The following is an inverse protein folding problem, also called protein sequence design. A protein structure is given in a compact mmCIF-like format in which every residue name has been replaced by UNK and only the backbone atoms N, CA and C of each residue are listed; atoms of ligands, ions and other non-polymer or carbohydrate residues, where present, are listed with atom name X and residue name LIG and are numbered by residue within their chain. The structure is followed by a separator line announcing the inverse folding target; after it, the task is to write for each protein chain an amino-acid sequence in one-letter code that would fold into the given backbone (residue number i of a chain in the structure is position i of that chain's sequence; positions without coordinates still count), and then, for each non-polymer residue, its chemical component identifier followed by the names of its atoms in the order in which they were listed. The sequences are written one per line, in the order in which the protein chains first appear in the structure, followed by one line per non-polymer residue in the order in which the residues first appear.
data_IF_429970062504
#
_entry.id   IF_429970062504
#
_cell.length_a   1.000
_cell.length_b   1.000
_cell.length_c   1.000
_cell.angle_alpha   90.00
_cell.angle_beta   90.00
_cell.angle_gamma   90.00
#
_symmetry.space_group_name_H-M   'P 1'
#
loop_
_entity.id
_entity.type
_entity.pdbx_description
1 polymer ?
#
# COMPACT_ATOMS: atom_id res chain seq x y z
N UNK A 1 28.12 -19.06 16.88
CA UNK A 1 26.81 -18.72 16.00
C UNK A 1 26.51 -17.67 15.03
N UNK A 2 25.55 -18.10 14.28
CA UNK A 2 25.07 -16.84 13.41
C UNK A 2 24.60 -16.33 13.80
N UNK A 3 24.37 -15.16 13.64
CA UNK A 3 23.36 -13.85 13.95
C UNK A 3 22.42 -13.95 13.20
N UNK A 4 21.20 -14.40 13.63
CA UNK A 4 19.95 -14.00 12.92
C UNK A 4 19.78 -12.65 12.07
N UNK A 5 19.57 -12.61 10.75
CA UNK A 5 19.64 -11.56 10.17
C UNK A 5 18.44 -10.39 10.90
N UNK A 6 18.24 -9.46 11.30
CA UNK A 6 16.92 -8.66 11.55
C UNK A 6 16.09 -9.09 10.53
N UNK A 7 14.89 -9.01 11.04
CA UNK A 7 13.78 -9.19 9.68
C UNK A 7 13.98 -8.27 9.18
N UNK A 8 13.82 -8.05 7.38
CA UNK A 8 13.55 -6.58 6.55
C UNK A 8 12.45 -7.45 6.00
N UNK A 9 11.29 -6.31 5.63
CA UNK A 9 10.44 -6.69 4.56
C UNK A 9 10.33 -5.32 4.06
N UNK A 10 10.96 -5.85 2.45
CA UNK A 10 10.44 -4.81 1.37
C UNK A 10 9.20 -4.87 0.94
N UNK A 11 8.98 -3.29 1.14
CA UNK A 11 7.20 -3.76 0.13
C UNK A 11 6.88 -4.00 -1.09
N UNK A 12 8.21 -3.48 -1.86
CA UNK A 12 7.92 -3.52 -3.21
C UNK A 12 7.97 -4.90 -3.56
N UNK A 13 8.08 -6.18 -3.03
CA UNK A 13 8.26 -7.36 -3.39
C UNK A 13 6.91 -8.51 -2.24
N UNK A 14 6.02 -7.32 -1.97
CA UNK A 14 4.76 -8.01 -1.36
C UNK A 14 3.63 -7.65 -2.60
N UNK A 15 2.32 -8.90 -2.33
CA UNK A 15 1.40 -8.25 -3.31
C UNK A 15 0.51 -7.16 -3.04
N UNK A 16 0.47 -6.59 -3.95
CA UNK A 16 -0.11 -4.96 -3.38
C UNK A 16 -1.50 -4.79 -4.39
N UNK A 17 -2.88 -5.00 -3.28
CA UNK A 17 -4.18 -5.29 -3.74
C UNK A 17 -4.32 -6.02 -4.79
N UNK A 18 -5.43 -6.20 -5.24
CA UNK A 18 -6.25 -7.43 -6.37
C UNK A 18 -6.25 -6.22 -7.52
N UNK A 19 -5.57 -6.90 -8.96
CA UNK A 19 -5.64 -6.10 -9.92
C UNK A 19 -7.07 -6.95 -10.67
N UNK A 20 -7.65 -5.97 -10.54
CA UNK A 20 -9.16 -6.18 -11.48
C UNK A 20 -9.30 -6.25 -12.96
N UNK A 21 -9.69 -6.88 -13.90
CA UNK A 21 -9.82 -6.98 -15.23
C UNK A 21 -11.53 -6.42 -15.47
N UNK A 22 -11.76 -5.14 -16.23
CA UNK A 22 -12.44 -5.08 -16.37
C UNK A 22 -13.57 -4.61 -17.85
N UNK A 23 -13.86 -5.62 -18.69
CA UNK A 23 -14.16 -5.68 -19.83
C UNK A 23 -15.63 -5.28 -19.96
N UNK A 24 -15.70 -4.16 -20.94
CA UNK A 24 -16.94 -3.65 -20.95
C UNK A 24 -17.49 -4.20 -22.68
N UNK A 25 -18.54 -4.21 -22.48
CA UNK A 25 -19.14 -5.43 -23.66
C UNK A 25 -20.08 -3.92 -24.53
N UNK A 26 -20.00 -4.18 -26.16
CA UNK A 26 -19.98 -3.31 -26.88
C UNK A 26 -21.52 -2.71 -26.90
N UNK A 27 -22.18 -3.80 -26.04
CA UNK A 27 -23.97 -2.93 -26.20
C UNK A 27 -24.59 -3.41 -24.70
N UNK A 28 -25.63 -2.72 -23.96
CA UNK A 28 -25.52 -3.12 -22.91
C UNK A 28 -25.55 -1.96 -21.77
N UNK A 29 -25.74 -2.21 -20.80
CA UNK A 29 -25.33 -1.21 -19.41
C UNK A 29 -23.56 -1.61 -19.04
N UNK A 30 -22.90 -0.29 -19.08
CA UNK A 30 -21.36 -0.49 -18.33
C UNK A 30 -21.47 -0.48 -17.23
N UNK A 31 -22.61 -0.54 -16.40
CA UNK A 31 -22.45 -0.66 -15.10
C UNK A 31 -22.66 -2.18 -14.48
N UNK A 32 -21.42 -3.04 -13.95
CA UNK A 32 -21.56 -3.92 -13.13
C UNK A 32 -21.98 -3.86 -11.90
N UNK A 33 -22.49 -4.37 -11.11
CA UNK A 33 -23.82 -4.68 -10.05
C UNK A 33 -22.73 -4.29 -9.60
N UNK A 34 -22.00 -3.88 -8.38
CA UNK A 34 -21.30 -4.10 -7.35
C UNK A 34 -21.81 -4.79 -6.53
N UNK A 35 -22.25 -5.81 -6.05
CA UNK A 35 -22.44 -6.58 -4.86
C UNK A 35 -22.08 -5.83 -3.67
N UNK A 36 -21.90 -5.21 -3.17
CA UNK A 36 -20.80 -4.42 -2.08
C UNK A 36 -21.72 -4.71 -0.83
N UNK A 37 -21.52 -5.76 -0.56
CA UNK A 37 -21.95 -6.23 0.93
C UNK A 37 -21.27 -5.16 2.20
N UNK A 38 -21.33 -4.14 2.45
CA UNK A 38 -20.71 -3.46 3.53
C UNK A 38 -21.09 -4.34 4.99
N UNK A 39 -19.92 -4.96 4.87
CA UNK A 39 -19.01 -5.70 6.60
C UNK A 39 -19.25 -4.96 7.54
N UNK A 40 -20.10 -4.40 8.61
CA UNK A 40 -19.98 -3.94 9.40
C UNK A 40 -18.88 -4.68 10.60
N UNK A 41 -17.79 -3.88 10.56
CA UNK A 41 -17.17 -4.41 11.74
C UNK A 41 -17.12 -3.88 13.03
N UNK A 42 -17.63 -4.70 13.97
CA UNK A 42 -17.87 -4.23 15.08
C UNK A 42 -16.59 -3.90 15.95
N UNK A 43 -15.98 -2.68 16.16
CA UNK A 43 -14.87 -1.86 16.52
C UNK A 43 -14.49 -2.04 18.35
N UNK A 44 -13.82 -2.35 18.75
CA UNK A 44 -13.49 -3.31 19.93
C UNK A 44 -13.54 -1.84 21.10
N UNK A 45 -13.75 -2.60 22.05
CA UNK A 45 -13.98 -1.58 23.33
C UNK A 45 -12.58 -0.83 23.62
N UNK A 46 -12.66 0.32 24.32
CA UNK A 46 -11.83 1.22 24.48
C UNK A 46 -10.53 0.98 25.53
N UNK A 47 -10.14 -0.27 25.90
CA UNK A 47 -9.09 -0.66 25.97
C UNK A 47 -8.07 -1.76 24.83
N UNK A 48 -8.53 -1.67 23.94
CA UNK A 48 -7.93 -2.29 22.43
C UNK A 48 -7.31 -0.70 21.82
N UNK A 49 -8.09 0.05 21.63
CA UNK A 49 -7.56 1.83 21.46
C UNK A 49 -6.72 1.98 21.99
N UNK A 50 -6.24 1.48 23.43
CA UNK A 50 -4.94 2.24 23.81
C UNK A 50 -3.84 1.94 23.70
N UNK A 51 -3.79 0.42 23.27
CA UNK A 51 -2.80 -1.07 23.00
C UNK A 51 -2.44 -0.51 21.75
N UNK A 52 -3.46 -0.17 20.89
CA UNK A 52 -3.29 0.63 19.45
C UNK A 52 -2.60 1.44 19.03
N UNK A 53 -2.97 2.58 19.82
CA UNK A 53 -2.42 3.73 19.78
C UNK A 53 -0.93 3.26 20.06
N UNK A 54 -0.40 2.73 21.05
CA UNK A 54 0.96 2.49 21.70
C UNK A 54 1.51 2.09 20.79
N UNK A 55 0.43 0.91 19.58
CA UNK A 55 1.67 -0.08 18.63
C UNK A 55 2.06 0.95 17.68
N UNK A 56 0.69 2.35 17.12
CA UNK A 56 0.90 2.69 16.29
C UNK A 56 2.48 3.87 16.52
N UNK A 57 3.01 4.04 17.74
CA UNK A 57 3.76 5.24 18.18
C UNK A 57 4.98 4.71 18.37
N UNK A 58 5.11 3.06 18.32
CA UNK A 58 6.51 2.21 18.34
C UNK A 58 7.31 2.85 17.07
N UNK A 59 8.66 2.59 17.39
CA UNK A 59 9.79 3.55 16.01
C UNK A 59 10.55 2.06 15.43
N UNK A 60 10.22 2.30 14.35
CA UNK A 60 10.51 1.16 13.29
C UNK A 60 12.29 1.42 12.21
N UNK A 61 12.90 1.30 12.12
CA UNK A 61 13.47 1.96 10.82
C UNK A 61 13.42 1.51 9.34
N UNK A 62 13.00 2.65 8.54
CA UNK A 62 12.15 2.78 7.51
C UNK A 62 13.34 3.28 6.19
N UNK A 63 13.58 2.74 5.29
CA UNK A 63 14.48 3.04 3.88
C UNK A 63 13.39 3.33 2.91
N UNK A 64 13.49 4.58 2.61
CA UNK A 64 12.48 5.26 1.45
C UNK A 64 13.69 4.42 0.08
N UNK A 65 13.60 3.41 -0.80
CA UNK A 65 14.53 3.22 -2.21
C UNK A 65 14.64 4.77 -2.67
N UNK A 66 15.58 5.07 -3.14
CA UNK A 66 16.24 5.55 -3.98
C UNK A 66 15.82 5.06 -5.17
N UNK A 67 15.11 6.27 -6.41
CA UNK A 67 14.39 6.28 -7.69
C UNK A 67 15.79 6.47 -8.39
N UNK A 68 15.41 6.52 -9.82
CA UNK A 68 15.98 7.01 -10.55
C UNK A 68 15.57 8.15 -11.79
N UNK A 69 14.35 8.41 -11.06
CA UNK A 69 13.77 9.39 -11.88
C UNK A 69 14.23 11.35 -11.17
N UNK A 70 14.14 11.77 -11.95
CA UNK A 70 14.68 12.96 -11.34
C UNK A 70 13.74 13.92 -10.77
N UNK A 71 12.63 13.87 -11.43
CA UNK A 71 11.44 14.14 -11.31
C UNK A 71 10.65 14.25 -10.00
N UNK A 72 11.11 12.86 -9.24
CA UNK A 72 10.04 12.02 -8.13
C UNK A 72 11.00 13.37 -7.15
N UNK A 73 9.19 13.29 -6.06
CA UNK A 73 9.71 13.87 -4.89
C UNK A 73 11.25 13.67 -3.55
N UNK A 74 11.46 14.48 -3.13
CA UNK A 74 12.77 14.31 -2.60
C UNK A 74 12.62 15.44 -1.88
N UNK A 75 12.70 15.82 -0.46
CA UNK A 75 11.93 14.72 0.81
C UNK A 75 10.50 14.26 0.31
N UNK A 76 10.28 12.86 0.79
CA UNK A 76 8.70 12.47 0.80
C UNK A 76 8.23 12.63 2.24
N UNK A 77 7.25 13.82 2.04
CA UNK A 77 6.62 14.35 2.64
C UNK A 77 5.37 13.28 3.39
N UNK A 78 5.16 13.16 4.77
CA UNK A 78 4.12 12.43 5.20
C UNK A 78 3.56 13.31 6.06
N UNK A 79 2.27 13.09 6.71
CA UNK A 79 1.51 13.92 7.75
C UNK A 79 0.64 13.13 8.43
N UNK A 80 0.23 12.99 9.97
CA UNK A 80 -0.65 12.51 10.43
C UNK A 80 -0.82 13.67 11.87
N UNK A 81 -2.50 13.30 12.20
CA UNK A 81 -2.80 14.76 13.02
C UNK A 81 -1.74 15.53 12.97
N UNK A 82 -1.63 16.03 12.16
CA UNK A 82 -1.03 17.67 12.41
C UNK A 82 0.66 17.27 12.60
N UNK A 83 1.24 16.44 12.59
CA UNK A 83 2.33 15.91 12.30
C UNK A 83 2.97 15.42 11.27
N UNK A 84 4.00 16.42 10.75
CA UNK A 84 4.61 15.90 9.80
C UNK A 84 6.06 15.48 9.42
N UNK A 85 6.49 14.15 9.01
CA UNK A 85 7.81 13.67 8.80
C UNK A 85 8.37 13.48 7.76
N UNK A 86 9.46 13.82 7.25
CA UNK A 86 10.37 13.92 6.21
C UNK A 86 10.91 12.56 5.84
N UNK A 87 10.87 11.76 4.70
CA UNK A 87 11.85 10.97 4.64
C UNK A 87 12.49 11.30 3.23
N UNK A 88 13.92 11.41 3.76
CA UNK A 88 15.08 10.99 2.72
C UNK A 88 14.85 9.79 2.05
N UNK A 89 15.32 9.57 0.72
CA UNK A 89 15.52 8.70 -0.31
C UNK A 89 16.62 8.04 0.46
N UNK A 90 17.06 6.80 0.25
CA UNK A 90 18.18 5.92 0.00
C UNK A 90 18.98 6.03 1.57
N UNK A 91 17.98 6.44 2.64
CA UNK A 91 18.85 6.83 4.05
C UNK A 91 17.95 5.88 4.81
N UNK A 92 18.74 5.16 6.18
CA UNK A 92 18.18 4.53 7.43
C UNK A 92 17.44 5.78 8.59
N UNK A 93 16.15 5.71 8.16
CA UNK A 93 15.33 6.68 9.24
C UNK A 93 14.92 6.06 10.24
N UNK A 94 14.94 6.05 11.83
CA UNK A 94 14.02 5.58 13.08
C UNK A 94 12.67 6.93 12.64
N UNK A 95 11.80 5.62 12.43
CA UNK A 95 10.00 6.43 12.11
C UNK A 95 9.04 6.03 13.26
N UNK A 96 8.42 6.97 13.39
CA UNK A 96 6.92 5.97 14.53
C UNK A 96 5.88 5.40 12.95
N UNK A 97 5.52 4.09 13.75
CA UNK A 97 4.84 3.22 12.69
C UNK A 97 3.57 4.01 12.06
N UNK A 98 3.07 4.98 12.53
CA UNK A 98 2.21 5.76 11.96
C UNK A 98 2.27 6.65 10.58
N UNK A 99 3.56 6.80 10.57
CA UNK A 99 3.85 7.26 9.56
C UNK A 99 4.21 6.22 8.35
N UNK A 100 4.86 5.31 8.89
CA UNK A 100 4.38 3.62 7.80
C UNK A 100 3.17 3.48 7.06
N UNK A 101 2.58 3.41 7.87
CA UNK A 101 0.77 3.54 7.86
C UNK A 101 0.45 3.48 6.29
N UNK A 102 0.76 5.02 6.27
CA UNK A 102 0.36 6.20 5.25
C UNK A 102 1.15 5.80 4.09
N UNK A 103 2.51 5.66 4.32
CA UNK A 103 3.39 5.07 2.83
C UNK A 103 3.05 4.10 2.47
N UNK A 104 3.00 3.09 3.16
CA UNK A 104 2.12 1.83 3.38
C UNK A 104 0.58 2.04 2.31
N UNK A 105 -0.05 2.98 2.30
CA UNK A 105 -1.43 3.03 1.97
C UNK A 105 -1.05 4.26 0.43
N UNK A 106 0.21 4.73 0.24
CA UNK A 106 0.26 5.32 -0.85
C UNK A 106 0.58 4.75 -1.86
N UNK A 107 -0.42 4.36 -2.89
CA UNK A 107 -0.57 3.99 -4.03
C UNK A 107 -0.85 4.51 -5.18
N UNK A 108 -0.45 3.88 -6.51
CA UNK A 108 -0.71 4.59 -7.42
C UNK A 108 -1.62 3.49 -8.38
N UNK A 109 -2.39 3.93 -9.10
CA UNK A 109 -3.59 3.21 -9.97
C UNK A 109 -3.20 3.93 -11.27
N UNK A 110 -2.53 2.78 -12.00
CA UNK A 110 -2.28 2.80 -13.53
C UNK A 110 -3.80 1.88 -14.13
N UNK A 111 -4.18 2.86 -15.33
CA UNK A 111 -4.98 2.12 -16.05
C UNK A 111 -4.29 2.02 -17.43
N UNK A 112 -4.60 0.75 -18.00
CA UNK A 112 -4.56 0.57 -19.62
C UNK A 112 -5.50 0.47 -20.81
N UNK A 113 -5.26 0.59 -21.24
CA UNK A 113 -6.93 0.39 -22.38
C UNK A 113 -6.59 -0.31 -23.81
N UNK A 114 -6.66 -1.39 -23.93
CA UNK A 114 -6.80 -2.23 -24.97
C UNK A 114 -7.96 -2.63 -25.60
N UNK A 115 -7.53 -1.44 -27.03
CA UNK A 115 -8.73 -1.54 -28.12
C UNK A 115 -8.88 -2.70 -29.25
N UNK A 116 -9.40 -4.05 -29.09
CA UNK A 116 -9.39 -4.81 -29.71
C UNK A 116 -10.38 -4.58 -31.04
N UNK A 117 -10.07 -4.18 -32.17
CA UNK A 117 -10.95 -4.02 -33.34
C UNK A 117 -11.48 -5.14 -34.12
N UNK A 118 -10.93 -6.73 -33.69
CA UNK A 118 -11.26 -7.94 -34.19
C UNK A 118 -12.41 -8.96 -33.82
N UNK A 119 -13.06 -8.40 -32.76
CA UNK A 119 -13.74 -9.15 -32.00
C UNK A 119 -15.30 -7.91 -31.48
N UNK A 120 -16.18 -8.39 -31.74
CA UNK A 120 -17.18 -7.28 -31.77
C UNK A 120 -17.67 -7.22 -30.76
N UNK A 121 -17.46 -8.56 -29.44
CA UNK A 121 -18.23 -8.85 -28.39
C UNK A 121 -16.66 -8.04 -27.19
N UNK A 122 -15.68 -7.83 -27.40
CA UNK A 122 -14.58 -7.52 -26.27
C UNK A 122 -14.28 -6.27 -27.26
N UNK A 123 -14.86 -5.00 -27.56
CA UNK A 123 -14.28 -3.94 -28.01
C UNK A 123 -13.15 -2.99 -27.19
N UNK A 124 -12.98 -3.36 -25.87
CA UNK A 124 -12.55 -2.56 -25.01
C UNK A 124 -12.07 -3.69 -23.57
N UNK A 125 -11.20 -3.74 -23.27
CA UNK A 125 -10.66 -3.53 -22.34
C UNK A 125 -9.18 -3.18 -21.52
N UNK A 126 -9.97 -3.10 -20.16
CA UNK A 126 -9.30 -1.77 -19.19
C UNK A 126 -8.40 -3.00 -18.02
N UNK A 127 -7.25 -2.98 -18.28
CA UNK A 127 -6.35 -3.46 -16.91
C UNK A 127 -6.23 -2.27 -16.34
N UNK A 128 -6.34 -3.07 -14.79
CA UNK A 128 -5.94 -2.16 -13.83
C UNK A 128 -4.53 -2.59 -12.99
N UNK A 129 -3.68 -1.61 -13.06
CA UNK A 129 -2.54 -2.15 -12.43
C UNK A 129 -2.14 -1.11 -11.04
N UNK A 130 -1.74 -2.04 -10.00
CA UNK A 130 -1.76 -1.05 -8.65
C UNK A 130 0.10 -1.11 -8.58
N UNK A 131 0.71 -0.26 -7.90
CA UNK A 131 1.62 0.04 -7.70
C UNK A 131 1.97 0.62 -6.17
N UNK A 132 2.84 0.50 -5.48
CA UNK A 132 3.18 1.31 -4.33
C UNK A 132 3.90 2.97 -4.87
N UNK A 133 3.39 3.69 -4.59
CA UNK A 133 4.12 5.03 -5.00
C UNK A 133 5.22 5.33 -4.46
N UNK A 134 5.41 5.36 -3.39
CA UNK A 134 7.24 5.22 -2.46
C UNK A 134 7.66 3.93 -2.07
N UNK A 135 8.37 3.20 -3.28
CA UNK A 135 8.87 1.71 -2.67
C UNK A 135 9.73 2.21 -1.35
N UNK A 136 9.55 1.07 0.08
CA UNK A 136 10.43 0.99 1.00
C UNK A 136 10.86 -0.18 1.68
N UNK A 137 11.50 -0.46 2.20
CA UNK A 137 11.79 -1.11 3.47
C UNK A 137 11.91 -0.95 4.77
N UNK A 138 11.06 -2.03 5.46
CA UNK A 138 11.03 -1.84 7.17
C UNK A 138 12.08 -3.06 7.40
N UNK A 139 13.03 -2.28 8.37
CA UNK A 139 13.87 -2.88 9.11
C UNK A 139 14.02 -3.15 10.75
N UNK A 140 13.66 -4.72 11.00
CA UNK A 140 14.23 -4.52 12.57
C UNK A 140 12.95 -4.58 13.55
N UNK A 141 11.31 -4.82 12.97
CA UNK A 141 10.78 -4.45 12.93
C UNK A 141 10.07 -6.26 13.92
N UNK A 142 8.90 -5.79 15.04
CA UNK A 142 8.07 -7.24 15.15
C UNK A 142 7.23 -8.06 14.76
N UNK A 143 7.20 -9.52 15.03
CA UNK A 143 6.41 -10.28 14.02
C UNK A 143 5.02 -9.56 14.06
N UNK A 144 4.08 -9.24 15.02
CA UNK A 144 3.08 -8.36 15.14
C UNK A 144 3.18 -7.27 14.02
N UNK A 145 4.06 -6.51 14.05
CA UNK A 145 4.25 -5.40 13.03
C UNK A 145 4.37 -5.63 11.59
N UNK A 146 4.88 -6.95 11.13
CA UNK A 146 5.19 -7.45 10.25
C UNK A 146 3.97 -7.89 9.49
N UNK A 147 3.35 -8.75 10.43
CA UNK A 147 2.03 -9.60 9.41
C UNK A 147 1.24 -8.28 9.55
N UNK A 148 0.80 -7.43 10.24
CA UNK A 148 0.09 -6.03 9.93
C UNK A 148 0.35 -5.36 8.91
N UNK A 149 1.71 -5.01 8.48
CA UNK A 149 2.45 -4.21 7.70
C UNK A 149 1.96 -5.16 5.78
N UNK A 150 1.94 -6.15 6.39
CA UNK A 150 1.67 -7.30 5.08
C UNK A 150 0.24 -7.21 4.93
N UNK A 151 -0.78 -7.19 5.89
CA UNK A 151 -1.98 -7.01 5.90
C UNK A 151 -2.74 -5.92 5.37
N UNK A 152 -1.96 -4.84 5.29
CA UNK A 152 -2.33 -3.66 5.06
C UNK A 152 -1.45 -3.36 3.72
N UNK A 153 -0.48 -4.08 2.80
CA UNK A 153 0.19 -4.02 1.70
C UNK A 153 -1.09 -5.31 0.72
N UNK A 154 -1.57 -6.05 1.42
CA UNK A 154 -2.43 -7.23 1.11
C UNK A 154 -3.94 -6.37 0.33
N UNK A 155 -4.78 -5.61 1.61
CA UNK A 155 -5.61 -5.25 1.15
C UNK A 155 -6.37 -4.27 0.11
N UNK A 156 -7.38 -4.82 -0.25
CA UNK A 156 -7.62 -3.83 -1.70
C UNK A 156 -8.16 -2.86 -1.56
N UNK A 157 -7.36 -1.91 -2.31
CA UNK A 157 -8.39 -0.51 -2.13
C UNK A 157 -9.28 0.29 -2.60
#
# INVERSE_FOLDING_TARGET
MPRKRPSEINAAEQPIGGSGKITIPTDGSARLEDDGAIEIVDGPAAMNHADEMAFMEETVICIVHPTTDRNAENPVQVSVNGVNQFFLRGQRQPVKRKFIERLARAREDGFSQNLEARDPQEFNRIVRTIGLKYPFSVEGDTPRGQDWLRGILGAAA
#
